data_IF_685126511413
#
_entry.id   IF_685126511413
#
_cell.length_a   1.000
_cell.length_b   1.000
_cell.length_c   1.000
_cell.angle_alpha   90.00
_cell.angle_beta   90.00
_cell.angle_gamma   90.00
#
_symmetry.space_group_name_H-M   'P 1'
#
loop_
_entity.id
_entity.type
_entity.pdbx_description
1 polymer ?
#
# COMPACT_ATOMS: atom_id res chain seq x y z
N UNK A 1 63.89 40.15 -78.27
CA UNK A 1 62.34 41.16 -77.97
C UNK A 1 61.35 40.07 -77.31
N UNK A 2 61.19 40.16 -76.12
CA UNK A 2 59.62 39.53 -75.60
C UNK A 2 60.39 38.60 -74.44
N UNK A 3 59.99 39.21 -72.92
CA UNK A 3 60.10 39.07 -72.06
C UNK A 3 58.96 37.85 -71.34
N UNK A 4 59.57 36.58 -71.22
CA UNK A 4 58.57 36.17 -70.57
C UNK A 4 58.50 35.79 -69.12
N UNK A 5 57.33 36.49 -68.30
CA UNK A 5 57.36 36.55 -66.63
C UNK A 5 56.82 35.33 -66.01
N UNK A 6 58.26 34.83 -65.57
CA UNK A 6 57.12 33.86 -64.64
C UNK A 6 56.51 34.28 -63.69
N UNK A 7 55.28 33.77 -63.04
CA UNK A 7 54.43 33.80 -62.42
C UNK A 7 54.56 32.83 -61.03
N UNK A 8 54.93 33.23 -59.53
CA UNK A 8 54.83 32.37 -58.43
C UNK A 8 53.63 32.07 -58.44
N UNK A 9 53.52 30.70 -58.07
CA UNK A 9 51.98 30.16 -57.25
C UNK A 9 52.58 29.86 -55.61
N UNK A 10 52.17 30.96 -54.75
CA UNK A 10 52.32 30.55 -53.31
C UNK A 10 51.35 29.48 -53.03
N UNK A 11 51.70 28.33 -52.46
CA UNK A 11 50.68 27.88 -52.12
C UNK A 11 50.29 27.73 -49.93
N UNK A 12 48.93 27.96 -50.52
CA UNK A 12 48.13 28.17 -49.09
C UNK A 12 47.65 26.92 -48.48
N UNK A 13 48.01 27.00 -46.83
CA UNK A 13 47.53 25.50 -46.81
C UNK A 13 46.51 25.63 -45.83
N UNK A 14 45.32 25.46 -46.33
CA UNK A 14 44.16 25.73 -45.55
C UNK A 14 44.39 24.31 -44.56
N UNK A 15 44.51 24.97 -42.80
CA UNK A 15 44.03 23.92 -41.87
C UNK A 15 42.18 23.88 -41.57
N UNK A 16 42.28 22.70 -41.93
CA UNK A 16 40.75 22.19 -41.85
C UNK A 16 40.45 21.74 -40.81
N UNK A 17 39.67 23.46 -39.50
CA UNK A 17 39.22 22.54 -38.18
C UNK A 17 37.84 21.62 -38.63
N UNK A 18 38.36 20.34 -38.21
CA UNK A 18 36.87 19.34 -37.69
C UNK A 18 35.78 19.67 -36.87
N UNK A 19 35.10 20.05 -36.74
CA UNK A 19 34.00 20.08 -36.12
C UNK A 19 33.21 19.12 -35.44
N UNK A 20 33.75 18.11 -34.58
CA UNK A 20 33.18 17.03 -34.36
C UNK A 20 31.76 17.70 -33.89
N UNK A 21 30.40 17.41 -34.11
CA UNK A 21 29.49 17.92 -34.00
C UNK A 21 28.89 16.14 -33.33
N UNK A 22 29.39 16.22 -31.49
CA UNK A 22 28.45 15.53 -30.79
C UNK A 22 27.39 14.97 -30.91
N UNK A 23 26.78 14.62 -31.72
CA UNK A 23 25.09 14.17 -31.86
C UNK A 23 24.43 13.32 -30.76
N UNK A 24 24.21 14.41 -29.59
CA UNK A 24 23.30 13.80 -28.84
C UNK A 24 22.14 13.14 -29.36
N UNK A 25 22.06 11.56 -29.07
CA UNK A 25 21.41 10.90 -29.35
C UNK A 25 20.28 11.06 -28.22
N UNK A 26 18.91 11.22 -28.90
CA UNK A 26 17.87 11.40 -27.87
C UNK A 26 17.95 10.30 -27.17
N UNK A 27 17.74 10.21 -26.00
CA UNK A 27 17.40 9.36 -24.85
C UNK A 27 16.79 8.75 -25.70
N UNK A 28 16.67 7.00 -25.92
CA UNK A 28 15.21 6.83 -26.41
C UNK A 28 14.07 6.36 -25.71
N UNK A 29 12.87 7.05 -25.72
CA UNK A 29 11.93 6.92 -24.83
C UNK A 29 11.65 5.54 -24.18
N UNK A 30 11.50 5.52 -23.02
CA UNK A 30 12.12 4.33 -22.04
C UNK A 30 10.87 3.29 -22.38
N UNK A 31 9.57 3.53 -23.54
CA UNK A 31 8.33 2.95 -23.16
C UNK A 31 7.49 3.10 -22.42
N UNK A 32 6.80 2.26 -22.42
CA UNK A 32 5.29 2.28 -20.64
C UNK A 32 5.34 1.01 -20.90
N UNK A 33 5.12 1.35 -19.03
CA UNK A 33 4.13 0.55 -18.51
C UNK A 33 2.99 0.58 -17.80
N UNK A 34 1.61 -0.28 -18.20
CA UNK A 34 0.15 0.00 -17.52
C UNK A 34 0.29 -0.73 -16.23
N UNK A 35 -0.43 0.27 -15.43
CA UNK A 35 -1.11 -0.62 -14.17
C UNK A 35 -2.22 -0.20 -13.91
N UNK A 36 -2.91 -1.58 -13.51
CA UNK A 36 -3.85 -1.37 -13.34
C UNK A 36 -4.22 -1.46 -11.43
N UNK A 37 -4.76 -0.58 -10.80
CA UNK A 37 -4.19 -0.19 -9.32
C UNK A 37 -5.80 -0.02 -8.75
N UNK A 38 -5.84 -0.66 -7.73
CA UNK A 38 -6.69 -0.70 -6.47
C UNK A 38 -6.74 0.98 -5.69
N UNK A 39 -5.45 1.37 -5.81
CA UNK A 39 -4.83 2.80 -5.03
C UNK A 39 -5.27 3.88 -5.91
N UNK A 40 -5.62 5.07 -4.85
CA UNK A 40 -5.92 5.74 -5.23
C UNK A 40 -5.03 6.32 -6.11
N UNK A 41 -4.96 7.56 -7.26
CA UNK A 41 -4.11 8.08 -8.25
C UNK A 41 -2.80 8.92 -7.04
N UNK A 42 -3.77 9.65 -6.02
CA UNK A 42 -2.76 10.57 -4.98
C UNK A 42 -1.67 10.07 -4.74
N UNK A 43 -2.20 8.56 -4.13
CA UNK A 43 -0.86 7.95 -3.53
C UNK A 43 -0.33 7.51 -3.83
N UNK A 44 -0.21 6.50 -5.54
CA UNK A 44 1.03 6.00 -5.96
C UNK A 44 1.56 7.21 -7.24
N UNK A 45 1.02 8.03 -7.19
CA UNK A 45 1.23 9.54 -8.74
C UNK A 45 2.62 9.60 -8.45
N UNK A 46 2.68 10.19 -6.96
CA UNK A 46 4.79 10.84 -6.57
C UNK A 46 5.51 9.53 -6.95
N UNK A 47 4.95 8.31 -6.65
CA UNK A 47 6.31 6.93 -7.36
C UNK A 47 6.75 7.19 -8.43
N UNK A 48 6.01 7.32 -9.28
CA UNK A 48 5.89 7.03 -10.57
C UNK A 48 6.59 8.17 -11.31
N UNK A 49 5.63 9.22 -11.10
CA UNK A 49 6.42 10.63 -12.01
C UNK A 49 8.01 10.60 -11.53
N UNK A 50 8.73 10.34 -10.49
CA UNK A 50 9.74 10.14 -10.05
C UNK A 50 10.60 8.72 -11.16
N UNK A 51 10.00 7.70 -11.09
CA UNK A 51 9.93 6.43 -11.97
C UNK A 51 10.20 7.20 -13.31
N UNK A 52 9.45 7.68 -13.77
CA UNK A 52 9.15 7.73 -15.15
C UNK A 52 10.31 9.16 -15.83
N UNK A 53 11.02 10.28 -14.33
CA UNK A 53 11.36 10.89 -14.71
C UNK A 53 13.16 10.22 -15.01
N UNK A 54 13.30 9.36 -13.82
CA UNK A 54 14.84 8.49 -13.90
C UNK A 54 14.74 7.71 -15.20
N UNK A 55 13.68 7.61 -15.53
CA UNK A 55 14.18 5.75 -16.26
C UNK A 55 13.60 6.28 -17.89
N UNK A 56 12.56 7.13 -18.11
CA UNK A 56 12.35 7.61 -19.50
C UNK A 56 10.80 6.62 -19.53
N UNK A 57 10.40 5.79 -18.86
CA UNK A 57 9.52 4.73 -18.86
C UNK A 57 8.16 5.53 -18.42
N UNK A 58 7.16 5.76 -19.13
CA UNK A 58 5.70 6.42 -19.29
C UNK A 58 4.88 4.98 -18.15
N UNK A 59 4.30 5.61 -16.92
CA UNK A 59 3.22 4.82 -16.65
C UNK A 59 2.03 5.44 -16.53
N UNK A 60 1.29 4.06 -17.34
CA UNK A 60 0.07 4.25 -17.64
C UNK A 60 -0.65 4.15 -16.27
N UNK A 61 -2.05 5.02 -15.82
CA UNK A 61 -2.43 4.30 -14.29
C UNK A 61 -3.66 4.55 -14.71
N UNK A 62 -4.42 3.07 -14.42
CA UNK A 62 -5.84 2.78 -14.27
C UNK A 62 -6.36 2.59 -13.29
N UNK A 63 -7.08 3.41 -13.04
CA UNK A 63 -7.47 3.39 -11.28
C UNK A 63 -8.75 2.92 -11.41
N UNK A 64 -9.26 1.53 -10.42
CA UNK A 64 -11.03 1.28 -10.28
C UNK A 64 -10.83 0.79 -8.30
N UNK A 65 -12.13 1.05 -7.85
CA UNK A 65 -11.84 0.61 -6.76
C UNK A 65 -12.42 -1.11 -6.42
N UNK A 66 -12.62 -1.98 -7.43
CA UNK A 66 -13.11 -3.13 -7.34
C UNK A 66 -12.88 -3.71 -8.91
N UNK A 67 -12.71 -4.70 -9.19
CA UNK A 67 -12.88 -5.90 -10.48
C UNK A 67 -11.93 -5.93 -11.32
N UNK A 68 -10.76 -5.16 -10.92
CA UNK A 68 -9.12 -5.38 -11.74
C UNK A 68 -9.15 -6.88 -12.17
N UNK A 69 -8.80 -7.58 -11.08
CA UNK A 69 -8.67 -9.27 -11.15
C UNK A 69 -9.33 -9.70 -12.05
N UNK A 70 -10.78 -9.53 -12.33
CA UNK A 70 -11.53 -9.82 -12.82
C UNK A 70 -11.76 -9.21 -14.43
N UNK A 71 -11.46 -8.26 -14.45
CA UNK A 71 -10.74 -7.43 -15.94
C UNK A 71 -9.64 -8.05 -16.40
N UNK A 72 -8.70 -8.18 -15.96
CA UNK A 72 -7.28 -8.64 -16.43
C UNK A 72 -7.80 -10.09 -16.71
N UNK A 73 -8.12 -10.96 -16.12
CA UNK A 73 -8.85 -12.67 -16.91
C UNK A 73 -9.63 -12.37 -17.53
N UNK A 74 -10.67 -11.59 -17.40
CA UNK A 74 -11.92 -11.68 -18.88
C UNK A 74 -10.67 -11.26 -19.94
N UNK A 75 -10.18 -9.93 -20.05
CA UNK A 75 -8.54 -9.65 -21.01
C UNK A 75 -8.05 -10.83 -21.57
N UNK A 76 -7.89 -11.74 -20.72
CA UNK A 76 -6.98 -12.37 -21.09
C UNK A 76 -5.88 -12.39 -21.80
N UNK A 77 -5.16 -12.93 -22.86
CA UNK A 77 -3.86 -12.60 -23.44
C UNK A 77 -3.64 -11.17 -24.05
N UNK A 78 -5.10 -10.72 -23.85
CA UNK A 78 -5.23 -9.12 -24.67
C UNK A 78 -5.07 -8.11 -23.78
N UNK A 79 -4.86 -8.69 -22.46
CA UNK A 79 -5.08 -7.58 -21.25
C UNK A 79 -3.91 -6.99 -21.71
N UNK A 80 -3.83 -4.86 -21.84
CA UNK A 80 -3.10 -4.06 -21.66
C UNK A 80 -2.28 -4.47 -19.96
N UNK A 81 -2.61 -5.30 -19.34
CA UNK A 81 -2.11 -4.62 -17.95
C UNK A 81 -0.64 -5.21 -17.54
N UNK A 82 -0.03 -5.00 -17.21
CA UNK A 82 1.65 -4.88 -17.35
C UNK A 82 1.59 -5.03 -15.61
N UNK A 83 0.99 -4.54 -14.80
CA UNK A 83 0.98 -4.33 -13.35
C UNK A 83 -0.15 -4.39 -12.78
N UNK A 84 -0.65 -5.23 -11.74
CA UNK A 84 -1.62 -5.34 -11.12
C UNK A 84 -1.22 -4.78 -9.38
N UNK A 85 -1.73 -3.60 -8.81
CA UNK A 85 -1.52 -3.07 -7.92
C UNK A 85 -2.33 -2.58 -6.41
N UNK A 86 -1.86 -3.21 -5.31
CA UNK A 86 -3.38 -3.52 -4.77
C UNK A 86 -2.92 -3.16 -2.92
N UNK A 87 -3.87 -2.22 -2.25
CA UNK A 87 -3.17 -2.23 -0.72
C UNK A 87 -3.95 -3.20 0.35
N UNK A 88 -4.07 -4.26 -0.79
CA UNK A 88 -4.08 -5.69 0.36
C UNK A 88 -3.73 -6.68 0.16
N UNK A 89 -3.24 -7.78 0.95
CA UNK A 89 -2.94 -9.33 0.70
C UNK A 89 -3.75 -10.17 -0.03
N UNK A 90 -5.14 -9.55 0.65
CA UNK A 90 -6.51 -10.89 0.16
C UNK A 90 -6.23 -10.62 -1.58
N UNK A 91 -6.26 -9.28 -1.87
CA UNK A 91 -6.31 -8.96 -3.52
C UNK A 91 -5.35 -9.14 -4.05
N UNK A 92 -3.80 -9.64 -3.60
CA UNK A 92 -2.86 -10.21 -3.91
C UNK A 92 -2.56 -11.37 -4.12
N UNK A 93 -3.60 -12.04 -3.05
CA UNK A 93 -3.55 -13.52 -3.20
C UNK A 93 -5.26 -14.03 -4.19
N UNK A 94 -5.63 -13.10 -3.86
CA UNK A 94 -7.22 -12.98 -5.07
C UNK A 94 -6.32 -13.36 -6.99
N UNK A 95 -5.50 -12.35 -6.84
CA UNK A 95 -4.67 -12.55 -8.32
C UNK A 95 -3.92 -13.41 -9.12
N UNK A 96 -3.69 -14.16 -7.45
CA UNK A 96 -2.59 -14.89 -7.62
C UNK A 96 -3.28 -16.74 -8.20
N UNK A 97 -4.89 -16.32 -7.48
CA UNK A 97 -5.68 -17.48 -7.32
C UNK A 97 -6.55 -17.29 -8.11
N UNK A 98 -6.77 -16.34 -9.57
CA UNK A 98 -6.92 -16.38 -10.72
C UNK A 98 -6.42 -16.38 -12.12
N UNK A 99 -5.15 -17.00 -11.41
CA UNK A 99 -3.89 -17.27 -12.34
C UNK A 99 -3.90 -15.94 -13.29
N UNK A 100 -3.81 -14.56 -12.75
CA UNK A 100 -3.56 -13.15 -13.83
C UNK A 100 -2.07 -12.88 -13.39
N UNK A 101 -1.22 -13.54 -12.81
CA UNK A 101 -0.13 -12.71 -12.27
C UNK A 101 0.76 -13.68 -12.55
N UNK A 102 2.27 -13.60 -13.14
CA UNK A 102 3.39 -14.49 -13.11
C UNK A 102 4.47 -14.30 -12.34
N UNK A 103 5.61 -15.28 -12.29
CA UNK A 103 6.00 -15.51 -11.25
C UNK A 103 7.51 -14.37 -12.11
N UNK A 104 8.37 -13.93 -10.96
CA UNK A 104 8.78 -13.01 -11.42
C UNK A 104 10.27 -13.44 -10.40
N UNK A 105 11.21 -13.50 -10.74
CA UNK A 105 12.72 -13.97 -10.58
C UNK A 105 13.54 -12.06 -10.63
N UNK A 106 13.91 -11.40 -9.66
CA UNK A 106 14.77 -10.40 -9.39
C UNK A 106 15.49 -10.41 -8.15
N UNK A 107 16.80 -10.43 -8.30
CA UNK A 107 17.86 -10.47 -7.55
C UNK A 107 18.08 -8.83 -6.09
N UNK A 108 17.28 -8.29 -7.43
CA UNK A 108 17.04 -6.89 -6.69
C UNK A 108 15.93 -6.91 -5.38
N UNK A 109 14.30 -7.12 -6.07
CA UNK A 109 13.25 -7.48 -5.23
C UNK A 109 13.62 -8.08 -4.08
N UNK A 110 14.22 -9.04 -4.84
CA UNK A 110 14.80 -10.33 -3.45
C UNK A 110 15.64 -9.79 -2.36
N UNK A 111 16.65 -9.50 -2.70
CA UNK A 111 17.44 -8.80 -1.86
C UNK A 111 16.36 -7.64 -1.16
N UNK A 112 15.40 -6.85 -1.57
CA UNK A 112 15.29 -5.55 -0.49
C UNK A 112 14.16 -5.57 -0.41
N UNK A 113 12.85 -6.96 -0.83
CA UNK A 113 12.17 -7.46 0.03
C UNK A 113 11.99 -8.59 1.04
N UNK A 114 12.28 -8.67 2.58
CA UNK A 114 12.03 -9.76 3.19
C UNK A 114 11.08 -10.79 2.71
N UNK A 115 11.71 -11.92 2.55
CA UNK A 115 10.99 -13.20 2.08
C UNK A 115 9.44 -13.48 2.91
N UNK A 116 8.80 -12.42 4.59
CA UNK A 116 7.94 -12.25 4.97
C UNK A 116 6.83 -11.71 4.17
N UNK A 117 7.65 -10.85 3.42
CA UNK A 117 6.52 -9.78 2.50
C UNK A 117 6.00 -10.22 1.25
N UNK A 118 6.76 -11.65 0.81
CA UNK A 118 6.87 -11.62 -0.82
C UNK A 118 6.42 -13.23 -0.84
N UNK A 119 5.51 -13.05 -2.23
CA UNK A 119 5.15 -14.75 -2.63
C UNK A 119 5.95 -15.58 -2.42
N UNK A 120 6.22 -17.16 -2.05
CA UNK A 120 7.02 -18.03 -2.04
C UNK A 120 7.10 -18.30 -3.47
N UNK A 121 6.53 -18.28 -4.44
CA UNK A 121 6.80 -18.54 -5.92
C UNK A 121 7.13 -17.18 -6.40
N UNK A 122 7.23 -16.11 -6.03
CA UNK A 122 7.67 -15.08 -6.76
C UNK A 122 6.42 -13.98 -7.47
N UNK A 123 5.39 -14.31 -7.12
CA UNK A 123 3.97 -13.77 -8.05
C UNK A 123 3.49 -12.82 -7.15
N UNK A 124 3.90 -12.24 -6.08
CA UNK A 124 3.51 -10.66 -5.60
C UNK A 124 4.69 -10.36 -4.95
N UNK A 125 5.09 -9.07 -4.48
CA UNK A 125 5.82 -8.39 -3.94
C UNK A 125 4.86 -7.05 -2.68
N UNK A 126 5.28 -7.87 -1.80
CA UNK A 126 4.81 -6.17 -0.50
C UNK A 126 5.69 -5.02 -0.31
N UNK A 127 5.01 -4.01 -0.71
CA UNK A 127 6.03 -3.26 -1.22
C UNK A 127 6.35 -1.97 -0.06
N UNK A 128 4.89 -2.02 0.77
CA UNK A 128 4.65 -1.43 2.64
C UNK A 128 4.04 -1.64 2.85
N UNK A 129 4.18 -1.52 4.60
CA UNK A 129 3.33 -2.42 5.65
C UNK A 129 2.28 -1.15 6.09
N UNK A 130 1.04 -1.49 6.57
CA UNK A 130 0.28 -0.52 7.45
C UNK A 130 -0.40 -1.53 8.91
N UNK A 131 -0.58 -0.71 9.96
CA UNK A 131 -0.92 -1.88 11.30
C UNK A 131 -2.62 -1.25 11.02
N UNK A 132 -3.24 -2.05 11.22
CA UNK A 132 -4.38 -2.32 11.75
C UNK A 132 -4.78 -1.80 12.84
N UNK A 133 -4.86 -0.19 13.61
CA UNK A 133 -4.55 0.14 14.53
C UNK A 133 -5.71 0.84 15.30
N UNK A 134 -5.83 1.33 16.39
CA UNK A 134 -6.60 2.04 17.54
C UNK A 134 -6.85 3.73 17.13
N UNK A 135 -8.00 4.06 17.13
CA UNK A 135 -7.94 5.77 17.03
C UNK A 135 -8.40 6.18 17.96
N UNK A 136 -7.69 6.54 19.26
CA UNK A 136 -9.10 6.46 20.65
C UNK A 136 -9.03 7.86 21.13
N UNK A 137 -9.75 8.32 21.90
CA UNK A 137 -10.13 9.27 21.89
C UNK A 137 -9.05 10.38 22.92
N UNK A 138 -8.51 11.21 23.08
CA UNK A 138 -7.73 11.49 24.20
C UNK A 138 -8.27 12.31 25.18
N UNK A 139 -9.68 12.58 25.25
CA UNK A 139 -10.15 12.85 26.16
C UNK A 139 -11.07 11.72 26.97
N UNK A 140 -11.75 10.79 26.92
CA UNK A 140 -12.46 10.00 27.31
C UNK A 140 -11.39 8.29 27.47
N UNK A 141 -10.26 8.16 26.84
CA UNK A 141 -9.90 6.87 26.85
C UNK A 141 -8.31 7.12 27.80
N UNK A 142 -8.11 6.81 28.56
CA UNK A 142 -6.86 6.95 29.84
C UNK A 142 -6.08 5.30 29.81
N UNK A 143 -6.43 4.83 28.97
CA UNK A 143 -5.52 3.61 28.85
C UNK A 143 -4.26 3.64 28.20
N UNK A 144 -2.94 3.30 28.34
CA UNK A 144 -1.87 3.52 27.51
C UNK A 144 -2.02 2.35 26.61
N UNK A 145 -2.80 1.51 26.99
CA UNK A 145 -2.30 0.07 25.92
C UNK A 145 -3.73 -0.78 25.95
N UNK A 146 -3.89 -1.36 24.83
CA UNK A 146 -5.67 -1.77 24.72
C UNK A 146 -5.02 -2.84 23.65
N UNK A 147 -5.56 -4.15 23.60
CA UNK A 147 -5.21 -5.09 23.00
C UNK A 147 -6.45 -5.61 21.98
N UNK A 148 -6.18 -6.12 21.00
CA UNK A 148 -7.45 -6.92 20.17
C UNK A 148 -8.51 -7.40 20.79
N UNK A 149 -8.00 -8.07 21.90
CA UNK A 149 -8.54 -9.17 22.20
C UNK A 149 -9.55 -8.43 23.50
N UNK A 150 -9.03 -6.86 24.15
CA UNK A 150 -10.15 -6.40 25.15
C UNK A 150 -10.94 -5.68 24.22
N UNK A 151 -11.17 -5.81 22.96
CA UNK A 151 -12.28 -4.89 22.20
C UNK A 151 -13.63 -5.66 22.48
N UNK A 152 -13.68 -7.16 23.02
CA UNK A 152 -15.04 -7.64 22.91
C UNK A 152 -14.93 -7.23 24.34
N UNK A 153 -14.80 -7.30 25.50
CA UNK A 153 -14.09 -6.98 26.96
C UNK A 153 -15.75 -6.54 27.04
N UNK A 154 -17.10 -6.40 28.07
CA UNK A 154 -17.91 -5.25 28.30
C UNK A 154 -17.62 -3.77 28.35
N UNK A 155 -16.44 -3.66 29.47
CA UNK A 155 -16.24 -1.92 29.42
C UNK A 155 -16.08 -1.25 28.41
N UNK A 156 -15.82 -2.07 26.84
CA UNK A 156 -16.05 -1.14 25.76
C UNK A 156 -17.27 -0.69 24.91
N UNK A 157 -18.68 -1.53 25.86
CA UNK A 157 -20.20 -1.71 25.29
C UNK A 157 -20.65 0.09 24.94
N UNK A 158 -20.54 0.10 23.88
CA UNK A 158 -21.61 1.28 23.02
C UNK A 158 -19.95 1.75 22.79
N UNK A 159 -18.72 1.77 22.89
CA UNK A 159 -17.88 2.61 22.56
C UNK A 159 -16.79 2.78 21.86
N UNK A 160 -17.42 1.34 20.93
CA UNK A 160 -16.59 1.00 19.53
C UNK A 160 -17.38 1.40 18.32
N UNK A 161 -16.29 1.82 17.11
CA UNK A 161 -16.73 2.74 15.80
C UNK A 161 -15.61 1.82 15.17
N UNK A 162 -16.30 1.28 14.02
CA UNK A 162 -15.58 0.63 13.16
C UNK A 162 -16.26 0.50 11.34
N UNK A 163 -16.07 0.06 10.29
CA UNK A 163 -16.58 0.09 9.13
C UNK A 163 -16.90 -1.14 9.15
N UNK A 164 -17.24 -1.77 8.36
CA UNK A 164 -18.27 -2.96 7.49
C UNK A 164 -17.20 -4.63 7.64
N UNK A 165 -17.55 -4.95 8.76
CA UNK A 165 -16.89 -6.61 8.89
C UNK A 165 -16.26 -7.24 7.52
N UNK A 166 -17.03 -6.71 6.56
CA UNK A 166 -16.43 -7.54 5.48
C UNK A 166 -15.92 -6.33 4.46
N UNK A 167 -15.38 -5.81 4.42
CA UNK A 167 -14.24 -4.70 4.23
C UNK A 167 -12.69 -5.42 4.31
N UNK A 168 -12.41 -5.37 3.31
CA UNK A 168 -10.91 -6.33 3.12
C UNK A 168 -9.81 -6.34 3.86
N UNK A 169 -9.90 -4.99 4.99
CA UNK A 169 -9.10 -4.57 6.06
C UNK A 169 -9.25 -5.38 7.31
N UNK A 170 -10.64 -5.45 7.79
CA UNK A 170 -11.20 -5.94 8.61
C UNK A 170 -11.14 -7.53 8.53
N UNK A 171 -11.51 -8.43 7.38
CA UNK A 171 -11.54 -9.21 6.79
C UNK A 171 -10.40 -10.31 7.18
N UNK A 172 -8.82 -9.29 7.23
CA UNK A 172 -7.43 -9.92 7.30
C UNK A 172 -7.66 -9.66 8.30
N UNK A 173 -7.49 -8.54 9.36
CA UNK A 173 -7.67 -8.51 10.96
C UNK A 173 -8.57 -9.35 11.88
N UNK A 174 -9.61 -9.77 11.61
CA UNK A 174 -10.07 -11.13 11.51
C UNK A 174 -9.53 -12.58 11.08
N UNK A 175 -8.88 -12.75 10.28
CA UNK A 175 -8.26 -13.67 9.63
C UNK A 175 -7.16 -14.11 10.80
N UNK A 176 -6.39 -12.95 10.79
CA UNK A 176 -5.04 -12.56 11.75
C UNK A 176 -5.76 -13.47 12.82
N UNK A 177 -7.06 -13.10 13.71
CA UNK A 177 -7.54 -13.57 15.38
C UNK A 177 -7.68 -15.24 14.88
N UNK A 178 -8.54 -15.30 13.70
CA UNK A 178 -8.32 -17.01 13.49
C UNK A 178 -7.31 -17.82 13.42
N UNK A 179 -6.10 -17.21 13.11
CA UNK A 179 -4.82 -17.79 12.76
C UNK A 179 -4.62 -18.20 13.99
N UNK A 180 -4.21 -16.92 15.04
CA UNK A 180 -4.03 -16.95 16.84
C UNK A 180 -5.03 -17.82 17.42
N UNK A 181 -5.99 -17.78 17.27
CA UNK A 181 -7.03 -18.11 18.20
C UNK A 181 -8.00 -18.68 18.23
N UNK A 182 -7.82 -19.72 16.62
CA UNK A 182 -8.76 -20.20 16.08
C UNK A 182 -10.01 -19.56 15.83
N UNK A 183 -11.15 -20.52 15.40
CA UNK A 183 -12.15 -19.99 14.26
C UNK A 183 -13.24 -19.82 15.63
N UNK A 184 -13.82 -20.75 16.76
CA UNK A 184 -14.34 -20.58 17.58
C UNK A 184 -14.72 -19.21 18.78
N UNK A 185 -12.74 -19.14 19.02
CA UNK A 185 -12.59 -17.87 20.07
C UNK A 185 -12.53 -17.04 19.25
N UNK A 186 -12.51 -16.80 17.58
CA UNK A 186 -12.39 -15.67 16.81
C UNK A 186 -14.01 -15.25 16.51
N UNK A 187 -14.93 -16.31 16.79
CA UNK A 187 -16.40 -16.07 16.73
C UNK A 187 -16.89 -15.39 17.62
N UNK A 188 -16.56 -15.96 19.00
CA UNK A 188 -17.04 -15.32 20.34
C UNK A 188 -16.56 -14.14 20.57
N UNK A 189 -15.00 -13.63 20.02
CA UNK A 189 -14.22 -12.14 20.54
C UNK A 189 -15.67 -11.43 19.04
N UNK A 190 -15.39 -12.19 17.94
CA UNK A 190 -16.48 -11.02 17.07
C UNK A 190 -17.98 -10.73 17.49
N UNK A 191 -18.50 -11.58 18.29
CA UNK A 191 -19.52 -11.35 18.92
C UNK A 191 -19.52 -10.55 20.27
N UNK A 192 -18.27 -10.57 21.10
CA UNK A 192 -18.42 -9.54 21.80
C UNK A 192 -18.18 -8.28 21.39
N UNK A 193 -17.11 -8.16 20.47
CA UNK A 193 -16.65 -6.44 19.48
C UNK A 193 -17.89 -5.81 18.89
N UNK A 194 -18.92 -7.04 18.49
CA UNK A 194 -20.14 -6.36 17.68
C UNK A 194 -20.97 -5.74 18.93
N UNK A 195 -21.34 -6.37 20.14
CA UNK A 195 -22.16 -5.55 21.35
C UNK A 195 -21.78 -4.80 21.80
N UNK A 196 -19.96 -4.54 21.65
CA UNK A 196 -19.52 -3.25 21.96
C UNK A 196 -19.72 -2.09 21.08
N UNK A 197 -19.82 -2.17 19.79
CA UNK A 197 -20.08 -1.28 18.66
C UNK A 197 -21.18 -0.13 19.44
N UNK A 198 -20.81 1.36 19.26
CA UNK A 198 -21.62 2.31 19.28
C UNK A 198 -23.08 2.48 17.98
N UNK A 199 -22.15 1.44 16.92
CA UNK A 199 -23.67 1.59 16.04
C UNK A 199 -23.43 1.09 15.08
N UNK A 200 -24.19 0.71 14.03
CA UNK A 200 -24.47 0.00 12.85
C UNK A 200 -22.68 0.20 11.81
N UNK A 201 -21.94 -0.83 11.65
CA UNK A 201 -21.02 -0.56 10.85
C UNK A 201 -21.23 0.10 9.83
N UNK A 202 -20.60 1.55 9.43
CA UNK A 202 -20.87 2.00 7.78
C UNK A 202 -19.50 3.36 7.72
N UNK A 203 -19.66 3.68 6.58
CA UNK A 203 -18.46 4.24 5.91
C UNK A 203 -17.15 3.83 5.96
N UNK A 204 -16.43 5.10 5.84
CA UNK A 204 -14.91 4.52 5.75
C UNK A 204 -13.72 4.59 7.03
N UNK A 205 -12.61 4.46 7.30
CA UNK A 205 -11.60 4.72 8.50
C UNK A 205 -11.87 6.22 8.98
N UNK A 206 -12.08 7.29 8.05
CA UNK A 206 -11.91 8.73 8.86
C UNK A 206 -13.17 9.08 9.37
N UNK A 207 -14.60 8.33 9.02
CA UNK A 207 -15.73 8.39 8.97
C UNK A 207 -15.79 7.66 10.65
N UNK A 208 -14.94 7.22 10.88
CA UNK A 208 -14.89 6.33 12.52
C UNK A 208 -14.17 7.46 13.67
N UNK A 209 -13.57 8.27 12.89
CA UNK A 209 -12.20 9.25 13.82
C UNK A 209 -13.44 10.28 14.03
N UNK A 210 -14.33 10.71 12.51
CA UNK A 210 -15.47 11.57 12.64
C UNK A 210 -16.50 11.06 14.44
N UNK A 211 -16.50 10.00 14.31
CA UNK A 211 -17.55 9.68 15.11
C UNK A 211 -16.86 9.90 16.87
N UNK A 212 -15.70 9.50 16.72
CA UNK A 212 -14.85 9.49 17.87
C UNK A 212 -14.60 11.04 18.65
N UNK A 213 -14.68 12.28 17.38
CA UNK A 213 -14.56 13.56 17.47
C UNK A 213 -16.20 13.86 17.77
N UNK A 214 -17.29 13.47 17.53
CA UNK A 214 -18.60 14.23 17.91
C UNK A 214 -18.77 13.01 19.18
N UNK A 215 -18.20 12.10 19.78
CA UNK A 215 -18.31 11.71 20.64
C UNK A 215 -19.15 10.46 20.82
N UNK A 216 -19.58 9.80 19.86
CA UNK A 216 -20.50 8.75 19.67
C UNK A 216 -19.80 7.41 19.89
N UNK A 217 -18.53 7.37 19.71
CA UNK A 217 -17.71 6.15 20.46
C UNK A 217 -16.41 6.81 20.56
N UNK A 218 -15.69 6.20 21.57
CA UNK A 218 -14.41 6.23 22.21
C UNK A 218 -13.51 6.03 21.31
N UNK A 219 -13.36 4.74 20.59
CA UNK A 219 -12.40 3.99 19.65
C UNK A 219 -12.86 3.58 18.55
N UNK A 220 -11.97 4.57 17.29
CA UNK A 220 -12.38 4.01 15.83
C UNK A 220 -10.99 3.03 15.84
N UNK A 221 -11.14 2.02 15.14
CA UNK A 221 -10.44 0.97 14.31
C UNK A 221 -10.27 1.13 13.05
N UNK A 222 -8.99 1.93 12.34
CA UNK A 222 -8.31 2.42 11.04
C UNK A 222 -7.20 1.70 10.82
N UNK A 223 -6.57 2.32 9.74
CA UNK A 223 -5.44 2.04 9.21
C UNK A 223 -4.69 3.22 9.54
N UNK A 224 -3.53 3.43 10.06
CA UNK A 224 -2.68 4.39 10.47
C UNK A 224 -2.32 5.30 9.70
N UNK A 225 -2.10 5.00 8.25
CA UNK A 225 -2.10 6.45 7.28
C UNK A 225 -3.00 7.24 7.21
N UNK A 226 -4.55 6.83 7.74
CA UNK A 226 -5.76 7.77 7.57
C UNK A 226 -5.22 8.71 8.78
N UNK A 227 -4.66 8.35 9.71
CA UNK A 227 -3.88 9.51 10.42
C UNK A 227 -3.33 10.78 9.82
N UNK A 228 -2.04 10.28 9.45
CA UNK A 228 -1.50 11.61 8.24
C UNK A 228 -1.99 12.05 7.02
N UNK A 229 -2.75 11.28 6.94
CA UNK A 229 -3.74 12.14 5.84
C UNK A 229 -5.10 12.72 6.45
N UNK A 230 -5.91 12.79 7.11
CA UNK A 230 -6.17 13.73 7.84
C UNK A 230 -5.31 15.08 8.25
N UNK A 231 -4.43 14.63 9.05
CA UNK A 231 -3.61 15.75 9.92
C UNK A 231 -2.74 16.68 8.86
N UNK A 232 -2.94 16.40 7.29
CA UNK A 232 -2.23 16.84 6.33
C UNK A 232 -3.70 17.16 5.19
N UNK A 233 -4.60 17.44 5.25
CA UNK A 233 -5.66 17.46 4.71
C UNK A 233 -6.26 18.76 4.64
N UNK A 234 -5.37 19.46 3.42
CA UNK A 234 -6.29 20.91 3.27
C UNK A 234 -6.83 21.17 2.26
N UNK A 235 -7.47 20.13 1.74
CA UNK A 235 -9.29 20.25 1.01
C UNK A 235 -10.42 20.05 1.48
N UNK A 236 -10.05 19.86 3.08
CA UNK A 236 -11.23 19.28 4.18
C UNK A 236 -10.20 19.29 5.54
N UNK A 237 -10.24 20.73 5.63
CA UNK A 237 -9.69 21.03 7.14
C UNK A 237 -10.27 20.62 8.25
N UNK A 238 -11.63 20.48 8.46
CA UNK A 238 -12.00 19.77 9.44
C UNK A 238 -11.74 18.36 9.71
N UNK A 239 -11.11 17.76 9.23
CA UNK A 239 -10.74 16.16 9.34
C UNK A 239 -9.04 16.42 10.39
N UNK A 240 -8.37 17.53 9.61
CA UNK A 240 -7.81 17.82 11.25
C UNK A 240 -8.09 18.08 12.35
N UNK A 241 -9.40 18.62 12.93
CA UNK A 241 -10.01 18.83 14.13
C UNK A 241 -9.98 17.10 14.48
N UNK A 242 -10.47 16.73 13.38
CA UNK A 242 -11.09 15.11 14.05
C UNK A 242 -9.38 14.73 14.38
N UNK A 243 -8.23 14.39 13.76
CA UNK A 243 -7.62 14.03 14.04
C UNK A 243 -7.19 14.37 15.31
N UNK A 244 -6.94 15.53 15.78
CA UNK A 244 -6.27 16.28 17.01
C UNK A 244 -6.97 15.63 18.03
N UNK A 245 -8.32 15.38 17.81
CA UNK A 245 -9.19 14.94 19.14
C UNK A 245 -9.01 13.09 19.32
N UNK A 246 -7.81 12.66 18.74
CA UNK A 246 -7.46 11.12 18.99
C UNK A 246 -5.89 10.87 18.96
N UNK A 247 -5.83 10.21 19.68
CA UNK A 247 -4.27 9.73 19.15
C UNK A 247 -4.22 8.37 18.86
N UNK A 248 -3.19 7.81 18.38
CA UNK A 248 -2.70 6.42 17.74
C UNK A 248 -2.62 5.59 18.84
N UNK A 249 -3.05 3.96 18.50
CA UNK A 249 -2.40 3.00 19.74
C UNK A 249 -2.29 2.40 18.86
N UNK A 250 -1.37 1.34 19.07
CA UNK A 250 -0.58 0.03 18.26
C UNK A 250 -1.24 -1.40 19.22
N UNK A 251 -2.32 -1.85 19.00
CA UNK A 251 -2.63 -3.24 19.60
C UNK A 251 -1.85 -3.95 19.66
N UNK A 252 -1.54 -4.69 21.30
CA UNK A 252 -0.83 -6.24 21.01
C UNK A 252 0.66 -5.59 21.22
N UNK A 253 1.60 -4.03 20.59
CA UNK A 253 2.65 -4.48 20.99
C UNK A 253 3.59 -4.90 21.92
N UNK A 254 3.08 -5.11 23.04
CA UNK A 254 3.96 -5.72 24.23
C UNK A 254 3.68 -7.14 24.01
N UNK A 255 2.90 -7.95 23.21
CA UNK A 255 3.02 -9.28 23.14
C UNK A 255 2.94 -9.92 21.76
N UNK A 256 2.24 -10.42 20.65
CA UNK A 256 2.38 -10.78 19.98
C UNK A 256 2.53 -9.81 18.63
N UNK A 257 2.59 -8.68 19.01
CA UNK A 257 2.21 -7.39 18.11
C UNK A 257 1.39 -6.84 17.15
N UNK A 258 1.39 -5.94 16.87
CA UNK A 258 -0.32 -5.34 16.10
C UNK A 258 -0.05 -5.91 14.32
N UNK A 259 -1.39 -6.18 14.25
CA UNK A 259 -1.49 -6.56 13.07
C UNK A 259 -1.00 -5.77 12.15
N UNK A 260 -0.38 -6.11 11.21
CA UNK A 260 -0.13 -5.79 9.55
C UNK A 260 -0.18 -6.34 8.12
N UNK A 261 -0.79 -5.43 7.24
CA UNK A 261 -1.39 -5.42 6.51
C UNK A 261 -0.11 -5.31 4.79
N UNK A 262 0.10 -5.41 3.74
CA UNK A 262 0.78 -4.98 2.92
C UNK A 262 -0.71 -4.25 1.84
N UNK A 263 0.18 -3.08 1.06
CA UNK A 263 0.52 -2.62 -0.46
C UNK A 263 1.68 -3.58 -0.85
N UNK A 264 1.06 -3.73 -2.32
CA UNK A 264 2.07 -4.60 -2.92
C UNK A 264 1.75 -4.93 -4.26
N UNK A 265 2.11 -5.45 -5.03
CA UNK A 265 1.98 -5.32 -6.66
C UNK A 265 2.17 -6.94 -7.36
N UNK A 266 2.14 -7.29 -8.15
CA UNK A 266 2.38 -8.08 -9.04
C UNK A 266 2.38 -8.49 -10.53
N UNK A 267 3.34 -8.68 -11.51
CA UNK A 267 3.46 -8.50 -12.77
C UNK A 267 1.98 -9.35 -13.26
N UNK A 268 1.22 -8.88 -14.36
CA UNK A 268 0.60 -9.43 -14.97
C UNK A 268 0.67 -10.49 -15.69
N UNK A 269 -0.01 -11.87 -15.78
CA UNK A 269 0.39 -12.89 -16.54
C UNK A 269 1.03 -12.54 -17.98
N UNK A 270 0.07 -11.97 -18.64
CA UNK A 270 0.24 -11.21 -20.59
C UNK A 270 1.20 -9.69 -20.68
N UNK A 271 1.58 -9.66 -19.46
CA UNK A 271 2.36 -8.19 -19.89
C UNK A 271 2.70 -7.96 -20.73
N UNK A 272 2.41 -7.08 -21.69
CA UNK A 272 3.38 -6.74 -23.31
C UNK A 272 4.42 -5.90 -22.87
N UNK A 273 4.73 -5.21 -21.44
CA UNK A 273 5.61 -4.59 -21.42
C UNK A 273 6.43 -5.16 -20.07
N UNK A 274 6.93 -6.30 -19.68
CA UNK A 274 6.76 -7.21 -18.73
C UNK A 274 8.29 -6.76 -17.95
N UNK A 275 9.45 -6.31 -18.97
CA UNK A 275 10.89 -5.95 -18.64
C UNK A 275 10.16 -4.41 -18.12
N UNK A 276 9.71 -3.48 -18.70
CA UNK A 276 9.24 -2.17 -17.68
C UNK A 276 8.91 -2.44 -16.55
N UNK A 277 7.58 -3.68 -16.58
CA UNK A 277 6.92 -3.43 -15.16
C UNK A 277 8.10 -4.57 -13.91
N UNK A 278 8.82 -5.07 -14.54
CA UNK A 278 10.10 -5.75 -13.50
C UNK A 278 10.42 -3.98 -12.79
N UNK A 279 11.34 -3.35 -13.92
CA UNK A 279 12.01 -2.18 -13.52
C UNK A 279 10.76 -1.30 -12.62
N UNK A 280 9.95 -1.02 -12.87
CA UNK A 280 9.04 -0.61 -11.62
C UNK A 280 9.38 -1.25 -10.30
N UNK A 281 8.51 -2.08 -10.38
CA UNK A 281 8.98 -3.63 -9.28
C UNK A 281 10.76 -2.87 -8.55
N UNK A 282 11.10 -3.15 -8.82
CA UNK A 282 12.55 -2.75 -8.70
C UNK A 282 13.24 -1.47 -7.89
N UNK A 283 12.78 -0.48 -8.61
CA UNK A 283 12.27 0.45 -7.97
C UNK A 283 11.43 1.27 -6.95
N UNK A 284 10.62 0.56 -6.73
CA UNK A 284 9.46 0.39 -5.81
C UNK A 284 9.97 0.24 -4.97
N UNK A 285 10.78 -1.43 -4.75
CA UNK A 285 11.10 -2.00 -3.61
C UNK A 285 12.92 -0.98 -3.18
N UNK A 286 13.18 -0.27 -3.84
CA UNK A 286 14.60 0.70 -3.55
C UNK A 286 14.39 0.95 -3.13
N UNK A 287 15.41 2.19 -2.22
CA UNK A 287 15.56 2.71 -1.24
C UNK A 287 15.19 4.17 -1.48
N UNK A 288 15.04 4.37 -2.20
CA UNK A 288 14.19 6.02 -2.97
C UNK A 288 13.13 5.03 -3.15
N UNK A 289 12.51 4.63 -3.57
CA UNK A 289 11.17 4.04 -4.10
C UNK A 289 10.07 3.92 -2.19
N UNK A 290 10.88 3.49 -1.34
CA UNK A 290 10.74 3.08 -0.19
C UNK A 290 10.58 4.37 0.54
N UNK A 291 11.66 5.10 0.61
CA UNK A 291 11.32 6.64 1.28
C UNK A 291 10.38 7.43 0.49
N UNK A 292 10.19 7.49 -1.03
CA UNK A 292 8.77 8.16 -1.13
C UNK A 292 7.93 7.80 -0.95
N UNK A 293 7.56 6.37 -0.59
CA UNK A 293 6.43 5.86 0.14
C UNK A 293 5.78 5.80 1.25
N UNK A 294 6.99 6.15 2.21
CA UNK A 294 7.22 6.47 3.83
C UNK A 294 6.68 7.91 3.93
N UNK A 295 7.15 8.64 3.44
CA UNK A 295 6.70 10.21 3.27
C UNK A 295 5.65 10.34 2.92
N UNK A 296 5.08 10.05 1.39
CA UNK A 296 4.11 10.58 0.90
C UNK A 296 2.62 9.64 1.12
N UNK A 297 2.51 8.74 1.88
CA UNK A 297 1.72 7.83 1.57
C UNK A 297 1.43 7.62 3.45
N UNK A 298 2.23 7.96 3.94
CA UNK A 298 2.60 7.30 5.85
C UNK A 298 1.90 5.53 6.16
N UNK A 299 2.85 4.92 5.21
CA UNK A 299 2.75 3.64 5.43
C UNK A 299 4.59 3.37 5.55
N UNK A 300 4.43 2.13 5.91
CA UNK A 300 6.23 2.18 6.62
C UNK A 300 6.41 1.04 5.55
N UNK A 301 7.81 1.68 5.54
CA UNK A 301 8.44 0.61 4.26
C UNK A 301 9.12 -0.60 4.74
N UNK A 302 9.29 -1.90 3.64
CA UNK A 302 9.15 -3.06 4.27
C UNK A 302 10.84 -3.43 4.05
N UNK A 303 11.69 -2.20 3.56
CA UNK A 303 12.93 -2.65 3.07
C UNK A 303 13.97 -2.34 4.16
N UNK A 304 14.26 -3.21 4.49
CA UNK A 304 15.56 -3.10 5.89
C UNK A 304 16.74 -2.02 5.93
N UNK A 305 16.51 -1.80 6.92
CA UNK A 305 17.63 0.00 6.80
C UNK A 305 16.77 1.49 6.43
N UNK A 306 15.34 1.06 5.85
CA UNK A 306 14.79 2.49 5.38
C UNK A 306 13.78 3.09 6.48
N UNK A 307 14.41 4.28 6.48
CA UNK A 307 14.10 5.08 7.92
C UNK A 307 12.40 5.25 7.80
N UNK A 308 11.51 5.21 8.66
CA UNK A 308 10.16 5.80 8.76
C UNK A 308 10.31 6.81 9.02
N UNK A 309 9.43 7.97 7.95
CA UNK A 309 8.88 9.08 7.94
C UNK A 309 9.03 9.87 9.19
N UNK A 310 8.95 11.00 9.34
CA UNK A 310 9.17 11.48 10.87
C UNK A 310 7.94 11.81 11.60
N UNK A 311 7.10 12.41 10.64
CA UNK A 311 5.35 11.59 11.02
C UNK A 311 4.92 10.79 11.39
N UNK A 312 5.31 9.39 10.59
CA UNK A 312 5.34 8.12 11.53
C UNK A 312 5.79 7.72 12.81
N UNK A 313 7.26 8.08 12.95
CA UNK A 313 7.89 8.02 14.39
C UNK A 313 6.96 8.98 15.40
N UNK A 314 6.55 9.83 14.99
CA UNK A 314 6.02 10.78 15.76
C UNK A 314 4.77 10.48 16.51
N UNK A 315 4.16 9.06 15.86
CA UNK A 315 2.72 8.13 16.12
C UNK A 315 3.40 7.31 17.50
N UNK A 316 4.35 7.50 17.73
CA UNK A 316 5.21 6.20 18.40
C UNK A 316 5.39 5.00 17.25
N UNK A 317 6.48 4.04 17.90
CA UNK A 317 7.23 2.70 17.60
C UNK A 317 6.22 1.74 18.03
N UNK A 318 6.11 0.36 17.01
CA UNK A 318 5.54 -0.21 17.59
C UNK A 318 6.06 -1.82 17.24
N UNK A 319 5.69 -2.81 17.59
CA UNK A 319 6.31 -4.05 16.88
C UNK A 319 5.10 -5.11 16.14
N UNK A 320 5.31 -5.34 14.96
CA UNK A 320 4.50 -5.93 13.80
C UNK A 320 4.34 -6.89 14.54
N UNK A 321 2.77 -7.83 14.61
CA UNK A 321 2.78 -9.10 14.15
C UNK A 321 3.56 -10.17 13.37
N UNK A 322 4.25 -11.14 13.31
CA UNK A 322 5.35 -11.58 12.72
C UNK A 322 4.36 -12.84 12.02
N UNK A 323 2.90 -12.96 12.25
CA UNK A 323 2.24 -13.81 11.62
C UNK A 323 2.22 -13.72 10.38
N UNK A 324 2.98 -15.14 9.40
CA UNK A 324 2.85 -14.80 7.78
C UNK A 324 1.82 -14.45 6.95
N UNK A 325 2.20 -13.77 6.28
CA UNK A 325 1.14 -13.18 5.79
C UNK A 325 0.19 -14.57 4.84
N UNK A 326 0.50 -15.30 4.44
CA UNK A 326 0.02 -16.74 3.70
C UNK A 326 -0.91 -17.36 5.02
N UNK A 327 -0.83 -17.61 6.32
CA UNK A 327 -1.57 -17.91 7.19
C UNK A 327 -2.91 -17.35 7.54
N UNK A 328 -2.57 -15.20 6.93
CA UNK A 328 -3.74 -14.52 6.88
C UNK A 328 -4.59 -15.15 5.82
N UNK A 329 -4.45 -15.07 4.78
CA UNK A 329 -4.73 -15.46 3.49
C UNK A 329 -5.63 -16.88 3.71
N UNK A 330 -5.04 -17.95 3.86
CA UNK A 330 -5.63 -18.88 3.87
C UNK A 330 -7.01 -19.08 5.09
N UNK A 331 -7.03 -17.97 5.73
CA UNK A 331 -8.21 -17.71 7.09
C UNK A 331 -9.03 -16.29 6.52
N UNK A 332 -9.05 -15.95 5.36
CA UNK A 332 -9.60 -14.91 4.89
C UNK A 332 -11.17 -15.18 4.55
N UNK A 333 -11.54 -16.42 3.79
CA UNK A 333 -12.76 -17.06 3.58
C UNK A 333 -13.73 -17.31 4.82
N UNK A 334 -12.89 -18.12 5.91
CA UNK A 334 -13.57 -17.81 7.29
C UNK A 334 -14.31 -16.67 7.84
N UNK A 335 -13.21 -16.09 8.15
CA UNK A 335 -13.39 -14.71 8.43
C UNK A 335 -13.95 -14.35 8.18
N UNK A 336 -14.44 -14.10 6.15
CA UNK A 336 -15.76 -13.50 5.56
C UNK A 336 -17.32 -14.07 5.99
N UNK A 337 -17.18 -14.97 6.27
CA UNK A 337 -18.39 -16.46 6.85
C UNK A 337 -17.99 -16.22 8.42
N UNK A 338 -17.90 -15.55 8.90
CA UNK A 338 -17.81 -15.52 10.63
C UNK A 338 -18.55 -14.21 10.75
N UNK A 339 -18.10 -13.14 9.95
CA UNK A 339 -18.94 -11.98 9.77
C UNK A 339 -20.04 -11.88 9.54
N UNK A 340 -20.74 -12.82 8.66
CA UNK A 340 -22.19 -12.91 8.28
C UNK A 340 -22.65 -13.70 9.42
N UNK A 341 -22.20 -14.59 9.91
CA UNK A 341 -23.18 -15.94 11.33
C UNK A 341 -22.83 -15.17 12.52
N UNK A 342 -22.14 -13.99 12.40
CA UNK A 342 -22.33 -13.68 14.11
C UNK A 342 -23.29 -12.10 13.41
N UNK A 343 -23.56 -12.01 12.24
CA UNK A 343 -24.71 -10.64 11.87
C UNK A 343 -23.41 -9.24 12.14
N UNK A 344 -22.17 -9.53 12.07
CA UNK A 344 -21.39 -8.24 12.43
C UNK A 344 -21.99 -6.82 12.05
N UNK A 345 -22.30 -6.71 10.91
CA UNK A 345 -22.66 -5.67 10.20
C UNK A 345 -24.39 -5.09 10.79
N UNK A 346 -24.90 -5.96 11.17
CA UNK A 346 -26.08 -5.54 11.54
C UNK A 346 -26.10 -4.63 12.75
N UNK A 347 -24.73 -4.21 13.31
CA UNK A 347 -24.64 -3.63 14.93
C UNK A 347 -25.04 -4.44 15.97
N UNK A 348 -25.10 -4.01 16.88
CA UNK A 348 -24.89 -3.94 18.15
C UNK A 348 -26.64 -4.72 18.84
N UNK A 349 -26.94 -5.59 19.15
CA UNK A 349 -28.28 -6.32 19.65
C UNK A 349 -28.71 -4.52 20.37
N UNK A 350 -30.00 -4.36 20.27
CA UNK A 350 -30.65 -2.66 20.18
C UNK A 350 -31.13 -2.97 22.01
#
# INVERSE_FOLDING_TARGET
>A
MTATKGLKITAATMLSVGIVFSIAHPAQAGGQVNVYSYRQPTLVKPLFDVFTKKTGIKVNLLFAKKGLVQRIKTEGANSPADVIFTADIGRLAGAVSADVVQQVNSDIINKNIPASYRDKDGKWFGLTTRGRILLVSRERVKQDSITYEELAEPKWKGKICIRSGQHVYNVALFASMIAHHGKEKTRKWLEGLKNNLAQKPAGNDRAQVKNVFAGKCDIAVANNYYMGKMETNDKHPEQKEWAKSVRMMFPNTETRGTHVNVSGAGVAKFAPNRDNAVKLLEFLASDEGQNIYAQSVFEYPVKPGVSWSERNKSWGVFKADTLPLNDIIKHRKEASELVDIVGFNNGPAS
#
